data_IF_389392924004
#
_entry.id   IF_389392924004
#
_cell.length_a   1.000
_cell.length_b   1.000
_cell.length_c   1.000
_cell.angle_alpha   90.00
_cell.angle_beta   90.00
_cell.angle_gamma   90.00
#
_symmetry.space_group_name_H-M   'P 1'
#
loop_
_entity.id
_entity.type
_entity.pdbx_description
1 polymer ?
#
# COMPACT_ATOMS: atom_id res chain seq x y z
N UNK A 1 6.77 3.15 7.75
CA UNK A 1 7.00 2.30 7.91
C UNK A 1 7.21 1.65 6.96
N UNK A 2 7.85 0.39 7.55
CA UNK A 2 8.77 -0.61 7.00
C UNK A 2 8.09 -2.03 6.55
N UNK A 3 7.73 -2.27 5.11
CA UNK A 3 6.69 -3.34 4.19
C UNK A 3 7.95 -4.60 4.23
N UNK A 4 7.41 -5.50 5.04
CA UNK A 4 8.19 -7.12 4.24
C UNK A 4 8.21 -7.40 2.86
N UNK A 5 8.54 -8.31 2.98
CA UNK A 5 8.58 -8.53 1.44
C UNK A 5 7.33 -9.69 0.83
N UNK A 6 6.88 -10.04 1.94
CA UNK A 6 6.14 -11.10 1.80
C UNK A 6 4.43 -10.43 2.20
N UNK A 7 4.65 -9.39 2.26
CA UNK A 7 3.42 -8.39 2.68
C UNK A 7 2.21 -8.83 1.70
N UNK A 8 2.38 -8.98 0.22
CA UNK A 8 1.73 -9.23 -0.69
C UNK A 8 0.73 -10.47 -0.78
N UNK A 9 1.32 -11.69 -0.48
CA UNK A 9 1.10 -12.75 -0.05
C UNK A 9 0.02 -12.56 0.99
N UNK A 10 0.45 -11.86 2.17
CA UNK A 10 -0.07 -11.97 3.56
C UNK A 10 -1.69 -11.50 3.29
N UNK A 11 -1.72 -10.17 2.40
CA UNK A 11 -2.53 -9.11 2.17
C UNK A 11 -3.84 -10.14 1.18
N UNK A 12 -3.08 -10.92 -0.02
CA UNK A 12 -4.09 -11.41 -0.39
C UNK A 12 -4.66 -12.83 0.07
N UNK A 13 -3.79 -13.35 1.19
CA UNK A 13 -4.53 -14.56 1.90
C UNK A 13 -5.74 -14.04 2.70
N UNK A 14 -5.68 -12.60 2.87
CA UNK A 14 -6.71 -12.25 4.04
C UNK A 14 -7.81 -11.29 2.95
N UNK A 15 -7.44 -10.92 1.97
CA UNK A 15 -8.68 -10.32 0.63
C UNK A 15 -8.84 -10.90 -0.07
N UNK A 16 -8.60 -11.89 -0.66
CA UNK A 16 -8.69 -12.83 -1.41
C UNK A 16 -8.30 -12.02 -2.88
N UNK A 17 -7.20 -11.00 -3.05
CA UNK A 17 -6.80 -10.62 -3.89
C UNK A 17 -5.44 -11.63 -4.53
N UNK A 18 -4.96 -12.32 -5.10
CA UNK A 18 -4.08 -13.08 -5.70
C UNK A 18 -3.24 -12.54 -6.88
N UNK A 19 -3.86 -11.04 -7.44
CA UNK A 19 -2.98 -10.82 -7.99
C UNK A 19 -1.55 -10.93 -8.47
N UNK A 20 -0.95 -11.68 -9.02
CA UNK A 20 0.53 -12.44 -9.56
C UNK A 20 1.57 -11.54 -8.84
N UNK A 21 1.29 -10.03 -9.93
CA UNK A 21 2.41 -8.95 -9.11
C UNK A 21 2.63 -8.35 -7.28
N UNK A 22 1.77 -8.65 -7.13
CA UNK A 22 2.00 -9.07 -5.57
C UNK A 22 2.74 -10.01 -4.97
N UNK A 23 2.44 -10.94 -5.56
CA UNK A 23 3.27 -12.85 -4.69
C UNK A 23 4.36 -12.85 -5.01
N UNK A 24 5.02 -12.77 -6.21
CA UNK A 24 6.65 -13.17 -6.36
C UNK A 24 7.32 -12.35 -7.31
N UNK A 25 8.72 -11.79 -7.36
CA UNK A 25 9.50 -11.23 -8.23
C UNK A 25 9.22 -11.33 -9.60
N UNK A 26 9.55 -12.54 -10.05
CA UNK A 26 8.82 -13.91 -11.11
C UNK A 26 8.01 -12.91 -12.01
N UNK A 27 6.86 -12.86 -11.82
CA UNK A 27 5.46 -13.09 -11.81
C UNK A 27 5.30 -11.27 -11.99
N UNK A 28 5.62 -10.85 -11.20
CA UNK A 28 5.78 -9.06 -11.48
C UNK A 28 6.43 -8.59 -12.50
N UNK A 29 7.77 -9.13 -12.99
CA UNK A 29 8.46 -8.68 -13.49
C UNK A 29 7.63 -8.97 -14.86
N UNK A 30 7.09 -9.84 -15.20
CA UNK A 30 6.18 -9.86 -16.42
C UNK A 30 5.20 -9.11 -16.50
N UNK A 31 5.16 -8.17 -15.67
CA UNK A 31 3.95 -7.06 -16.36
C UNK A 31 5.08 -5.68 -16.03
N UNK A 32 6.32 -5.77 -15.72
CA UNK A 32 6.93 -5.06 -15.65
C UNK A 32 7.70 -3.87 -14.38
N UNK A 33 7.24 -4.86 -14.04
CA UNK A 33 8.00 -3.86 -12.11
C UNK A 33 9.21 -4.72 -11.68
N UNK A 34 10.09 -4.31 -11.33
CA UNK A 34 11.47 -4.49 -11.27
C UNK A 34 11.52 -5.42 -9.92
N UNK A 35 9.92 -5.66 -8.97
CA UNK A 35 10.14 -6.08 -7.87
C UNK A 35 8.56 -6.18 -7.51
N UNK A 36 8.05 -7.13 -6.79
CA UNK A 36 6.52 -7.25 -6.34
C UNK A 36 5.90 -5.98 -5.37
N UNK A 37 5.10 -5.38 -5.99
CA UNK A 37 4.17 -4.49 -5.54
C UNK A 37 3.27 -4.47 -4.51
N UNK A 38 2.92 -3.72 -3.26
CA UNK A 38 1.79 -4.02 -2.44
C UNK A 38 0.90 -3.99 -3.00
N UNK A 39 -0.41 -4.29 -2.67
CA UNK A 39 -1.99 -4.05 -3.06
C UNK A 39 -2.15 -2.46 -2.77
N UNK A 40 -2.84 -1.87 -3.53
CA UNK A 40 -3.19 -0.51 -3.16
C UNK A 40 -4.29 -0.67 -2.16
N UNK A 41 -5.22 -1.55 -2.38
CA UNK A 41 -6.57 -1.71 -0.95
C UNK A 41 -5.81 -2.20 0.03
N UNK A 42 -4.06 -2.41 0.41
CA UNK A 42 -3.64 -2.85 1.40
C UNK A 42 -2.97 -1.72 1.54
N UNK A 43 -2.61 -0.11 1.13
CA UNK A 43 -1.90 0.78 1.48
C UNK A 43 -3.03 1.84 2.19
N UNK A 44 -4.46 1.61 1.62
CA UNK A 44 -5.36 2.52 1.88
C UNK A 44 -6.01 2.13 3.26
N UNK A 45 -6.40 0.88 3.54
CA UNK A 45 -6.60 -0.02 4.77
C UNK A 45 -5.50 0.26 6.09
N UNK A 46 -4.16 0.43 5.37
CA UNK A 46 -3.29 0.58 6.75
C UNK A 46 -2.79 2.04 7.01
N UNK A 47 -3.84 2.71 5.62
CA UNK A 47 -3.70 4.42 6.36
C UNK A 47 -4.96 4.65 6.87
N UNK A 48 -6.22 3.99 6.79
CA UNK A 48 -7.15 4.36 8.01
C UNK A 48 -7.11 3.79 8.99
N UNK A 49 -6.33 2.49 9.16
CA UNK A 49 -5.96 2.27 10.46
C UNK A 49 -5.29 3.01 11.49
N UNK A 50 -4.65 3.89 11.05
CA UNK A 50 -3.34 4.64 11.53
C UNK A 50 -4.19 5.82 11.86
N UNK A 51 -4.97 6.68 10.57
CA UNK A 51 -5.96 7.42 10.81
C UNK A 51 -6.79 7.39 12.48
N UNK A 52 -7.66 6.54 12.59
CA UNK A 52 -8.53 6.52 12.95
C UNK A 52 -9.37 6.59 12.69
N UNK A 53 -10.68 6.00 12.02
CA UNK A 53 -12.15 6.70 11.49
C UNK A 53 -13.52 6.29 12.37
N UNK A 54 -14.51 7.05 12.10
CA UNK A 54 -15.50 6.97 12.72
C UNK A 54 -16.12 5.67 12.25
N UNK A 55 -17.52 5.05 12.57
CA UNK A 55 -17.97 3.93 12.58
C UNK A 55 -18.14 3.88 11.07
N UNK A 56 -18.48 5.06 10.61
CA UNK A 56 -19.11 5.24 9.03
C UNK A 56 -18.56 6.27 8.43
N UNK A 57 -17.93 6.25 7.48
CA UNK A 57 -16.87 7.14 6.94
C UNK A 57 -17.08 7.22 5.18
N UNK A 58 -17.13 8.23 4.32
CA UNK A 58 -17.06 7.82 2.92
C UNK A 58 -15.64 8.53 2.50
N UNK A 59 -14.32 7.36 2.57
CA UNK A 59 -13.14 7.63 1.89
C UNK A 59 -12.80 7.43 0.40
N UNK A 60 -12.28 8.21 0.14
CA UNK A 60 -11.99 8.84 -1.63
C UNK A 60 -10.24 8.53 -1.45
N UNK A 61 -9.45 7.69 -1.98
CA UNK A 61 -8.00 7.40 -2.21
C UNK A 61 -7.64 7.53 -3.82
N UNK A 62 -6.43 8.06 -3.98
CA UNK A 62 -6.11 8.20 -5.27
C UNK A 62 -4.67 7.20 -5.39
N UNK A 63 -4.23 6.44 -6.13
CA UNK A 63 -3.25 5.38 -6.10
C UNK A 63 -2.24 6.28 -7.12
N UNK A 64 -1.26 6.97 -6.64
CA UNK A 64 -0.21 7.57 -8.10
C UNK A 64 1.08 7.06 -8.46
N UNK A 65 1.15 6.25 -7.75
CA UNK A 65 2.85 5.22 -7.80
C UNK A 65 2.89 3.64 -7.48
N UNK A 66 3.57 2.90 -7.97
CA UNK A 66 3.21 1.69 -7.06
C UNK A 66 4.29 1.77 -5.98
N UNK A 67 3.58 0.75 -4.52
CA UNK A 67 4.77 0.71 -3.59
C UNK A 67 5.87 -0.71 -3.64
N UNK A 68 7.01 -0.37 -4.19
CA UNK A 68 7.97 -1.44 -3.97
C UNK A 68 8.07 -2.44 -3.05
N UNK A 69 7.89 -4.14 -2.84
CA UNK A 69 8.12 -4.62 -1.66
C UNK A 69 9.53 -5.02 -2.08
N UNK A 70 10.67 -5.91 -0.77
CA UNK A 70 10.22 -5.16 0.63
C UNK A 70 10.42 -3.13 0.30
N UNK A 71 10.28 -2.92 1.17
CA UNK A 71 10.01 -1.17 0.96
C UNK A 71 10.31 -0.37 2.06
N UNK A 72 10.24 0.80 2.38
CA UNK A 72 10.12 1.77 3.41
C UNK A 72 9.27 3.22 2.88
N UNK A 73 8.05 3.62 3.76
CA UNK A 73 6.72 4.18 3.40
C UNK A 73 6.91 5.20 4.10
N UNK A 74 6.00 6.52 3.79
CA UNK A 74 6.27 7.58 5.02
C UNK A 74 4.83 7.53 5.30
N UNK A 75 3.81 7.57 6.17
CA UNK A 75 2.48 8.02 6.72
C UNK A 75 2.40 9.22 6.66
N UNK A 76 1.55 9.96 6.37
CA UNK A 76 1.90 11.51 6.50
C UNK A 76 -0.38 11.40 6.46
N UNK A 77 -0.82 12.66 7.54
CA UNK A 77 -2.31 13.08 8.00
C UNK A 77 -1.67 14.38 8.02
N UNK A 78 -3.03 15.18 7.81
CA UNK A 78 -3.75 16.72 7.94
C UNK A 78 -4.73 16.27 9.22
N UNK A 79 -4.49 17.81 9.85
CA UNK A 79 -6.32 18.02 10.72
C UNK A 79 -7.54 18.07 9.93
N UNK A 80 -7.78 18.01 8.61
CA UNK A 80 -8.39 18.31 7.94
C UNK A 80 -8.78 16.80 6.88
N UNK A 81 -8.59 15.38 7.75
CA UNK A 81 -8.65 14.35 7.56
C UNK A 81 -8.02 13.79 6.33
N UNK A 82 -7.32 14.25 5.45
CA UNK A 82 -6.65 14.17 4.50
C UNK A 82 -5.27 12.72 5.25
N UNK A 83 -5.09 11.72 4.20
CA UNK A 83 -3.65 11.39 4.29
C UNK A 83 -2.86 10.76 3.30
N UNK A 84 -2.17 10.83 3.54
CA UNK A 84 -0.78 9.76 2.28
C UNK A 84 -0.25 8.99 2.95
N UNK A 85 0.25 8.21 1.99
CA UNK A 85 1.48 7.48 1.87
C UNK A 85 2.51 7.82 0.47
N UNK A 86 3.52 7.61 1.30
CA UNK A 86 5.11 8.32 0.47
C UNK A 86 6.30 7.76 0.45
N UNK A 87 6.92 7.84 -0.38
CA UNK A 87 8.24 7.42 -0.75
C UNK A 87 9.19 7.89 0.76
N UNK A 88 10.20 7.63 1.03
CA UNK A 88 11.01 8.66 2.15
C UNK A 88 11.58 9.71 1.17
N UNK A 89 11.62 10.66 1.74
CA UNK A 89 12.11 12.15 1.16
C UNK A 89 11.25 12.87 0.15
N UNK A 90 10.00 12.28 -0.50
CA UNK A 90 9.62 12.86 -0.90
C UNK A 90 8.52 14.03 0.18
N UNK A 91 8.86 15.65 -0.41
CA UNK A 91 8.57 16.57 0.39
C UNK A 91 7.15 16.93 0.51
N UNK A 92 6.50 17.21 1.16
CA UNK A 92 5.09 17.41 1.50
C UNK A 92 3.83 18.41 0.86
#
# INVERSE_FOLDING_TARGET
WRLPADLGRRYGAASGDRNPIHLHPLTARLFGFPRPIAHGMWTVARCLAAHGVPEAVSVRAAFKAPVLLPGTVVYAADERGRFALRAPGEAA
#
